data_IF_312835690276
#
_entry.id   IF_312835690276
#
_cell.length_a   1.000
_cell.length_b   1.000
_cell.length_c   1.000
_cell.angle_alpha   90.00
_cell.angle_beta   90.00
_cell.angle_gamma   90.00
#
_symmetry.space_group_name_H-M   'P 1'
#
loop_
_entity.id
_entity.type
_entity.pdbx_description
1 polymer ?
#
# COMPACT_ATOMS: atom_id res chain seq x y z
N UNK A 1 -15.45 -19.00 41.17
CA UNK A 1 -14.31 -18.41 41.31
C UNK A 1 -13.84 -17.21 42.09
N UNK A 2 -12.67 -17.82 42.85
CA UNK A 2 -12.18 -18.12 44.17
C UNK A 2 -10.31 -17.00 43.29
N UNK A 3 -10.90 -15.76 43.12
CA UNK A 3 -9.50 -14.97 43.57
C UNK A 3 -9.38 -13.51 43.68
N UNK A 4 -10.67 -12.98 44.00
CA UNK A 4 -10.46 -11.58 43.63
C UNK A 4 -11.51 -10.97 44.96
N UNK A 5 -10.43 -10.39 45.96
CA UNK A 5 -11.16 -9.68 47.68
C UNK A 5 -12.32 -8.90 47.03
N UNK A 6 -13.10 -8.78 48.60
CA UNK A 6 -13.82 -7.67 48.62
C UNK A 6 -13.22 -6.42 47.77
N UNK A 7 -12.44 -5.90 47.93
CA UNK A 7 -11.93 -4.74 47.46
C UNK A 7 -11.56 -4.61 46.03
N UNK A 8 -11.22 -5.87 45.11
CA UNK A 8 -11.56 -5.98 43.70
C UNK A 8 -12.43 -6.17 43.21
N UNK A 9 -13.82 -6.39 44.07
CA UNK A 9 -15.38 -6.69 43.78
C UNK A 9 -15.87 -5.46 43.65
N UNK A 10 -15.06 -4.47 44.48
CA UNK A 10 -16.02 -2.65 44.60
C UNK A 10 -14.97 -2.08 43.82
N UNK A 11 -14.05 -2.45 43.15
CA UNK A 11 -12.81 -1.29 42.60
C UNK A 11 -13.63 -1.70 40.97
N UNK A 12 -14.00 -3.18 40.67
CA UNK A 12 -14.52 -3.26 39.23
C UNK A 12 -15.87 -3.01 39.18
N UNK A 13 -16.78 -2.99 39.80
CA UNK A 13 -18.20 -2.15 39.88
C UNK A 13 -17.88 -0.72 40.02
N UNK A 14 -16.69 -0.17 40.41
CA UNK A 14 -17.15 1.42 40.18
C UNK A 14 -16.01 1.75 38.68
N UNK A 15 -15.04 0.67 38.65
CA UNK A 15 -14.42 1.01 37.00
C UNK A 15 -15.64 0.48 35.62
N UNK A 16 -16.26 -0.69 35.89
CA UNK A 16 -17.55 -0.70 35.01
C UNK A 16 -18.32 0.91 35.32
N UNK A 17 -18.88 1.09 36.24
CA UNK A 17 -19.67 2.10 36.08
C UNK A 17 -19.12 3.50 35.50
N UNK A 18 -17.76 3.67 35.55
CA UNK A 18 -17.28 4.66 34.92
C UNK A 18 -17.12 4.28 33.30
N UNK A 19 -16.75 3.13 32.99
CA UNK A 19 -16.38 2.64 31.37
C UNK A 19 -17.66 2.68 30.39
N UNK A 20 -19.38 1.89 31.51
CA UNK A 20 -20.08 2.45 30.75
C UNK A 20 -20.81 3.92 30.42
N UNK A 21 -20.66 4.51 31.35
CA UNK A 21 -20.70 6.46 31.48
C UNK A 21 -20.10 6.87 30.37
N UNK A 22 -18.83 6.56 30.27
CA UNK A 22 -17.74 6.94 29.25
C UNK A 22 -18.75 6.17 27.56
N UNK A 23 -19.09 4.98 27.71
CA UNK A 23 -19.47 4.56 26.35
C UNK A 23 -21.17 5.17 25.88
N UNK A 24 -21.92 5.53 27.18
CA UNK A 24 -23.13 6.20 27.14
C UNK A 24 -23.25 7.99 26.71
N UNK A 25 -22.04 8.34 27.57
CA UNK A 25 -21.64 9.69 26.28
C UNK A 25 -21.37 9.71 25.49
N UNK A 26 -20.14 8.45 24.64
CA UNK A 26 -19.69 8.61 23.24
C UNK A 26 -20.58 8.59 22.49
N UNK A 27 -21.95 7.55 22.59
CA UNK A 27 -22.99 7.18 21.83
C UNK A 27 -23.70 8.08 22.13
N UNK A 28 -24.42 9.10 22.47
CA UNK A 28 -25.01 10.26 22.72
C UNK A 28 -24.13 11.43 21.89
N UNK A 29 -23.01 11.65 22.00
CA UNK A 29 -22.65 12.66 21.44
C UNK A 29 -22.11 12.23 20.26
N UNK A 30 -22.33 11.22 19.16
CA UNK A 30 -22.20 10.95 17.97
C UNK A 30 -23.67 10.21 17.22
N UNK A 31 -24.40 10.43 18.12
CA UNK A 31 -25.99 10.27 17.49
C UNK A 31 -26.32 8.42 17.57
N UNK A 32 -25.26 7.41 18.23
CA UNK A 32 -25.14 6.23 17.46
C UNK A 32 -26.00 5.22 19.35
N UNK A 33 -27.42 5.85 19.71
CA UNK A 33 -27.82 5.00 20.29
C UNK A 33 -29.19 4.27 19.24
N UNK A 34 -29.13 4.86 18.24
CA UNK A 34 -30.40 4.31 17.32
C UNK A 34 -29.79 3.33 16.36
N UNK A 35 -29.90 1.45 16.58
CA UNK A 35 -28.82 0.99 16.27
C UNK A 35 -29.01 0.82 14.66
N UNK A 36 -30.05 1.36 13.66
CA UNK A 36 -29.80 1.93 12.32
C UNK A 36 -29.15 2.80 12.11
N UNK A 37 -28.50 4.00 12.98
CA UNK A 37 -28.15 5.32 12.78
C UNK A 37 -26.13 4.34 12.63
N UNK A 38 -25.61 3.27 13.92
CA UNK A 38 -24.62 2.95 13.86
C UNK A 38 -24.40 1.89 12.77
N UNK A 39 -25.73 0.98 12.59
CA UNK A 39 -25.07 0.29 11.22
C UNK A 39 -25.18 1.17 9.78
N UNK A 40 -25.92 2.69 9.86
CA UNK A 40 -25.59 3.14 8.48
C UNK A 40 -23.75 3.84 8.48
N UNK A 41 -24.22 4.23 9.59
CA UNK A 41 -22.79 4.65 9.76
C UNK A 41 -21.19 3.69 9.60
N UNK A 42 -21.17 2.72 9.79
CA UNK A 42 -20.29 1.53 10.05
C UNK A 42 -20.42 1.39 8.48
N UNK A 43 -21.64 0.73 7.73
CA UNK A 43 -21.70 0.71 6.26
C UNK A 43 -21.08 1.97 5.25
N UNK A 44 -21.26 3.27 6.34
CA UNK A 44 -20.69 4.32 5.08
C UNK A 44 -18.63 4.34 5.17
N UNK A 45 -18.39 3.93 6.66
CA UNK A 45 -17.03 3.85 6.65
C UNK A 45 -16.48 2.36 6.20
N UNK A 46 -17.42 1.33 6.05
CA UNK A 46 -16.61 0.57 5.31
C UNK A 46 -16.57 0.97 4.14
N UNK A 47 -17.90 1.32 3.39
CA UNK A 47 -17.59 1.82 2.25
C UNK A 47 -16.10 2.44 1.47
N UNK A 48 -16.10 3.41 2.27
CA UNK A 48 -14.78 4.71 1.82
C UNK A 48 -13.78 3.65 2.22
N UNK A 49 -13.54 3.55 3.34
CA UNK A 49 -12.29 2.34 3.42
C UNK A 49 -11.90 1.78 2.08
N UNK A 50 -13.26 0.54 1.80
CA UNK A 50 -12.70 0.00 0.57
C UNK A 50 -12.29 0.79 -0.60
N UNK A 51 -13.18 1.74 -0.88
CA UNK A 51 -12.92 2.45 -1.92
C UNK A 51 -11.22 2.94 -1.76
N UNK A 52 -10.95 3.62 -0.55
CA UNK A 52 -9.75 4.53 -0.75
C UNK A 52 -8.71 2.97 -0.54
N UNK A 53 -9.01 2.05 0.00
CA UNK A 53 -7.85 0.53 -0.24
C UNK A 53 -7.92 0.20 -1.95
N UNK A 54 -9.16 0.17 -2.55
CA UNK A 54 -8.80 0.10 -4.06
C UNK A 54 -7.86 1.19 -4.82
N UNK A 55 -8.20 2.37 -4.37
CA UNK A 55 -7.38 3.18 -4.90
C UNK A 55 -5.92 3.59 -4.56
N UNK A 56 -5.73 3.13 -3.39
CA UNK A 56 -4.34 2.66 -3.02
C UNK A 56 -3.52 1.70 -3.83
N UNK A 57 -3.98 0.77 -3.76
CA UNK A 57 -3.42 -0.67 -4.73
C UNK A 57 -3.31 -0.39 -6.05
N UNK A 58 -4.22 0.86 -6.79
CA UNK A 58 -4.16 1.13 -7.71
C UNK A 58 -2.78 1.72 -8.08
N UNK A 59 -2.77 2.94 -7.28
CA UNK A 59 -1.74 3.90 -7.50
C UNK A 59 -0.10 2.98 -7.12
N UNK A 60 -0.35 1.91 -6.03
CA UNK A 60 1.25 1.28 -6.00
C UNK A 60 1.09 0.51 -7.48
N UNK A 61 -0.03 -0.16 -8.01
CA UNK A 61 0.23 -0.54 -9.14
C UNK A 61 1.04 0.31 -10.32
N UNK A 62 0.48 1.73 -10.36
CA UNK A 62 0.90 2.71 -11.39
C UNK A 62 2.47 2.74 -10.94
N UNK A 63 2.98 3.34 -9.71
CA UNK A 63 4.25 3.19 -9.36
C UNK A 63 4.99 2.16 -9.34
N UNK A 64 4.38 1.05 -9.43
CA UNK A 64 5.77 -0.16 -9.95
C UNK A 64 5.61 0.10 -11.53
N UNK A 65 4.76 -0.11 -12.13
CA UNK A 65 5.13 0.26 -13.95
C UNK A 65 5.65 1.33 -14.03
N UNK A 66 5.68 2.58 -13.71
CA UNK A 66 6.50 3.80 -13.92
C UNK A 66 7.98 3.55 -13.22
N UNK A 67 8.16 3.07 -12.24
CA UNK A 67 9.60 2.12 -11.67
C UNK A 67 10.15 1.34 -12.56
N UNK A 68 9.39 0.23 -13.07
CA UNK A 68 10.30 -0.47 -14.57
C UNK A 68 9.98 0.58 -15.91
N UNK A 69 9.28 1.01 -16.11
CA UNK A 69 9.37 1.97 -17.28
C UNK A 69 11.07 2.64 -17.28
N UNK A 70 10.86 3.62 -16.04
CA UNK A 70 11.84 4.78 -15.59
C UNK A 70 13.76 3.65 -16.03
N UNK A 71 13.29 2.65 -15.61
CA UNK A 71 14.68 1.85 -15.55
C UNK A 71 14.50 1.30 -16.86
N UNK A 72 14.15 1.01 -17.93
CA UNK A 72 13.71 0.88 -19.15
C UNK A 72 14.47 2.48 -20.47
N UNK A 73 14.01 3.36 -19.90
CA UNK A 73 14.17 4.82 -20.65
C UNK A 73 15.81 4.75 -19.89
N UNK A 74 16.57 4.42 -18.87
CA UNK A 74 17.68 4.96 -18.09
C UNK A 74 18.92 3.50 -19.00
N UNK A 75 18.46 2.54 -18.89
CA UNK A 75 19.05 1.41 -19.56
C UNK A 75 19.06 1.88 -21.21
N UNK A 76 18.31 2.22 -21.86
CA UNK A 76 18.36 2.67 -23.35
C UNK A 76 19.28 3.45 -23.39
N UNK A 77 19.54 4.76 -22.38
CA UNK A 77 20.04 6.18 -22.46
C UNK A 77 21.45 5.36 -22.57
N UNK A 78 22.11 4.99 -21.46
CA UNK A 78 23.08 4.17 -21.25
C UNK A 78 23.45 3.41 -22.24
N UNK A 79 22.47 2.80 -23.07
CA UNK A 79 23.40 1.53 -24.11
C UNK A 79 23.02 2.19 -25.30
N UNK A 80 23.08 3.16 -25.77
CA UNK A 80 22.40 3.90 -26.82
C UNK A 80 23.40 4.36 -27.82
N UNK A 81 24.47 4.44 -27.28
CA UNK A 81 25.73 4.67 -27.95
C UNK A 81 26.76 3.54 -28.33
N UNK A 82 26.63 2.66 -27.39
CA UNK A 82 27.32 1.66 -27.89
C UNK A 82 26.14 0.25 -28.63
N UNK A 83 25.22 0.55 -28.72
CA UNK A 83 24.50 -0.13 -29.65
C UNK A 83 24.54 0.71 -30.98
N UNK A 84 24.73 1.98 -31.35
CA UNK A 84 24.96 2.74 -32.50
C UNK A 84 26.07 2.42 -32.72
N UNK A 85 27.40 2.27 -32.15
CA UNK A 85 28.50 1.79 -32.63
C UNK A 85 28.55 0.02 -33.16
N UNK A 86 27.36 -0.32 -32.59
CA UNK A 86 27.60 -2.07 -33.23
C UNK A 86 26.55 -1.71 -34.13
N UNK A 87 26.02 -1.01 -34.67
CA UNK A 87 25.29 -0.89 -36.03
C UNK A 87 26.16 0.02 -36.73
N UNK A 88 26.91 0.16 -36.88
CA UNK A 88 27.73 1.28 -37.72
C UNK A 88 28.90 0.32 -37.94
N UNK A 89 29.98 -0.94 -36.89
CA UNK A 89 30.10 -1.99 -37.38
C UNK A 89 29.93 -2.83 -37.97
N UNK A 90 28.06 -3.14 -38.45
CA UNK A 90 27.78 -3.70 -39.39
C UNK A 90 27.41 -5.23 -39.08
N UNK A 91 26.83 -5.09 -37.67
CA UNK A 91 26.46 -5.78 -36.74
C UNK A 91 27.77 -7.38 -36.76
N UNK A 92 29.17 -6.64 -36.29
CA UNK A 92 30.41 -7.37 -36.04
C UNK A 92 30.16 -8.47 -35.06
N UNK A 93 30.08 -9.81 -35.07
CA UNK A 93 30.47 -10.59 -33.96
C UNK A 93 31.09 -10.68 -33.15
N UNK A 94 32.59 -10.12 -33.48
CA UNK A 94 33.59 -9.45 -32.83
C UNK A 94 32.89 -8.07 -31.70
N UNK A 95 32.22 -7.61 -31.92
CA UNK A 95 31.93 -6.03 -31.27
C UNK A 95 30.62 -6.83 -30.61
N UNK A 96 29.64 -7.89 -30.85
CA UNK A 96 28.81 -8.19 -29.87
C UNK A 96 29.51 -9.27 -29.20
N UNK A 97 30.73 -9.84 -28.76
CA UNK A 97 31.25 -10.30 -27.85
C UNK A 97 31.48 -9.55 -26.89
N UNK A 98 32.30 -8.45 -27.24
CA UNK A 98 32.69 -7.16 -26.35
C UNK A 98 31.77 -6.91 -25.78
N UNK A 99 30.96 -6.53 -25.67
CA UNK A 99 29.48 -5.30 -25.83
C UNK A 99 28.17 -6.51 -25.68
N UNK A 100 28.50 -7.81 -25.37
CA UNK A 100 26.89 -8.47 -25.35
C UNK A 100 26.01 -8.10 -24.12
N UNK A 101 26.28 -7.70 -23.35
CA UNK A 101 25.52 -7.51 -22.13
C UNK A 101 24.73 -5.89 -22.55
N UNK A 102 25.95 -5.16 -22.95
CA UNK A 102 25.00 -3.75 -23.07
C UNK A 102 24.21 -3.87 -24.32
N UNK A 103 24.45 -4.56 -25.45
CA UNK A 103 23.63 -4.73 -26.34
C UNK A 103 22.07 -5.04 -26.20
N UNK A 104 22.55 -6.62 -25.74
CA UNK A 104 21.00 -7.70 -24.87
C UNK A 104 20.39 -6.38 -24.07
N UNK A 105 21.01 -6.13 -23.09
CA UNK A 105 20.31 -4.27 -21.99
C UNK A 105 19.43 -3.49 -23.26
N UNK A 106 20.03 -3.07 -23.67
CA UNK A 106 19.26 -1.58 -24.87
C UNK A 106 18.31 -2.79 -25.54
N UNK A 107 18.15 -3.76 -26.14
CA UNK A 107 17.46 -4.42 -27.15
C UNK A 107 15.92 -4.46 -26.33
N UNK A 108 16.50 -5.27 -24.82
CA UNK A 108 15.08 -5.31 -23.33
C UNK A 108 14.83 -3.87 -23.16
N UNK A 109 15.20 -2.93 -23.08
CA UNK A 109 14.86 -1.51 -22.66
C UNK A 109 14.02 -0.98 -24.35
N UNK A 110 13.77 -1.62 -25.86
CA UNK A 110 13.32 -1.07 -26.87
C UNK A 110 11.82 -1.73 -26.92
#
# INVERSE_FOLDING_TARGET
>A
QAGKGAGYARWAKVFNLKQMAQTMNYLTEHGLLEYAVLEEKAAAVTTRHNELSAQIKAAETRMAEIAVLRTHIINYVKTREVYAAYRKAGYSKKFLAEHEAEILLHKAAK
#
